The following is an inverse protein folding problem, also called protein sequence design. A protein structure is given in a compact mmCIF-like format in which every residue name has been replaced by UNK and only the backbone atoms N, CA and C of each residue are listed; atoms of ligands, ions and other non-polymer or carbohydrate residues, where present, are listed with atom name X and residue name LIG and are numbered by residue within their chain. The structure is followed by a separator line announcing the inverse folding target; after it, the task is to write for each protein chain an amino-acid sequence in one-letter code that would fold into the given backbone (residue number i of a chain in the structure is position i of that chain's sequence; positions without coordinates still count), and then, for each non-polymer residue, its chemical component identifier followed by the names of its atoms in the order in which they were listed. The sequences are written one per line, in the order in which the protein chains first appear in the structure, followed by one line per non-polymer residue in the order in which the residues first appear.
data_IF_771436842917
#
_entry.id   IF_771436842917
#
_cell.length_a   1.000
_cell.length_b   1.000
_cell.length_c   1.000
_cell.angle_alpha   90.00
_cell.angle_beta   90.00
_cell.angle_gamma   90.00
#
_symmetry.space_group_name_H-M   'P 1'
#
loop_
_entity.id
_entity.type
_entity.pdbx_description
1 polymer ?
#
# COMPACT_ATOMS: atom_id res chain seq x y z
N UNK A 1 14.41 7.56 19.33
CA UNK A 1 13.65 7.62 18.80
C UNK A 1 13.58 6.22 17.91
N UNK A 2 12.60 5.28 18.02
CA UNK A 2 12.90 4.18 17.40
C UNK A 2 12.14 4.28 15.93
N UNK A 3 12.99 3.83 15.05
CA UNK A 3 12.58 3.78 13.46
C UNK A 3 11.94 2.38 13.79
N UNK A 4 10.64 2.58 12.83
CA UNK A 4 9.73 1.67 12.94
C UNK A 4 10.07 0.71 10.93
N UNK A 5 10.73 -0.34 11.03
CA UNK A 5 10.97 -0.67 9.99
C UNK A 5 9.74 -1.87 8.79
N UNK A 6 9.00 -1.42 8.02
CA UNK A 6 8.08 -1.98 7.25
C UNK A 6 9.01 -2.79 6.64
N UNK A 7 9.11 -4.14 6.33
CA UNK A 7 9.88 -5.05 5.21
C UNK A 7 8.35 -6.20 4.76
N UNK A 8 8.77 -7.06 3.72
CA UNK A 8 8.33 -8.14 3.55
C UNK A 8 8.32 -8.17 1.64
N UNK A 9 7.22 -8.89 1.50
CA UNK A 9 6.88 -9.31 0.03
C UNK A 9 5.60 -8.92 -0.37
N UNK A 10 5.37 -8.67 -1.41
CA UNK A 10 4.19 -8.74 -2.20
C UNK A 10 4.35 -10.00 -3.46
N UNK A 11 3.15 -10.45 -3.39
CA UNK A 11 3.50 -11.59 -4.92
C UNK A 11 3.92 -13.40 -4.61
N UNK A 12 3.99 -13.24 -3.15
CA UNK A 12 4.33 -14.78 -2.57
C UNK A 12 6.28 -14.94 -3.43
N UNK A 13 6.34 -16.13 -3.57
CA UNK A 13 7.41 -16.19 -3.88
C UNK A 13 8.19 -15.28 -4.91
N UNK A 14 7.57 -15.52 -5.66
CA UNK A 14 8.65 -14.78 -7.15
C UNK A 14 8.24 -13.25 -7.27
N UNK A 15 7.33 -13.02 -5.97
CA UNK A 15 7.18 -11.15 -5.97
C UNK A 15 8.06 -10.28 -6.10
N UNK A 16 7.58 -9.28 -5.43
CA UNK A 16 8.59 -8.20 -5.04
C UNK A 16 8.60 -7.89 -3.38
N UNK A 17 10.18 -7.39 -3.43
CA UNK A 17 10.74 -7.47 -2.16
C UNK A 17 9.77 -5.38 -1.79
N UNK A 18 9.48 -5.53 -0.51
CA UNK A 18 9.17 -3.90 -0.10
C UNK A 18 9.87 -3.95 1.33
N UNK A 19 10.93 -2.61 1.09
CA UNK A 19 11.11 -2.27 2.67
C UNK A 19 10.70 -0.68 2.45
N UNK A 20 10.55 -0.33 3.69
CA UNK A 20 9.96 1.29 4.58
C UNK A 20 10.53 1.65 5.33
N UNK A 21 11.10 2.75 5.92
CA UNK A 21 11.37 2.92 7.47
C UNK A 21 10.28 4.12 7.98
N UNK A 22 9.38 4.36 8.67
CA UNK A 22 8.76 4.89 9.60
C UNK A 22 9.88 6.03 10.53
N UNK A 23 9.54 7.26 10.26
CA UNK A 23 10.34 7.96 11.18
C UNK A 23 9.30 8.92 11.34
N UNK A 24 8.37 9.07 12.47
CA UNK A 24 7.49 9.95 12.93
C UNK A 24 6.40 9.94 11.76
N UNK A 25 5.85 10.82 11.30
CA UNK A 25 4.99 11.38 10.41
C UNK A 25 5.52 10.78 8.96
N UNK A 26 7.13 10.38 8.62
CA UNK A 26 7.37 10.35 7.49
C UNK A 26 7.60 8.62 7.16
N UNK A 27 7.18 8.14 5.96
CA UNK A 27 7.36 6.97 5.58
C UNK A 27 8.58 7.02 4.30
N UNK A 28 9.42 6.48 4.40
CA UNK A 28 10.31 6.13 3.00
C UNK A 28 10.92 4.45 3.01
N UNK A 29 11.21 4.68 1.50
CA UNK A 29 11.38 3.13 1.47
C UNK A 29 11.47 2.67 -0.38
N UNK A 30 11.46 1.69 -0.09
CA UNK A 30 11.75 0.99 -1.86
C UNK A 30 10.75 -0.12 -1.87
N UNK A 31 9.76 -0.28 -2.93
CA UNK A 31 8.93 -1.47 -3.30
C UNK A 31 9.99 -2.12 -4.76
N UNK A 32 10.05 -3.22 -5.06
CA UNK A 32 10.74 -4.04 -5.99
C UNK A 32 12.56 -4.60 -5.62
N UNK A 33 12.82 -4.91 -6.59
CA UNK A 33 14.73 -5.01 -6.75
C UNK A 33 15.30 -3.89 -7.42
N UNK A 34 16.94 -4.19 -7.36
CA UNK A 34 17.38 -3.45 -7.63
C UNK A 34 17.53 -2.71 -8.30
N UNK A 35 17.28 -3.14 -9.37
CA UNK A 35 16.94 -2.62 -10.74
C UNK A 35 15.66 -1.57 -11.38
N UNK A 36 14.80 -2.57 -11.25
CA UNK A 36 12.79 -2.04 -11.24
C UNK A 36 12.33 -1.52 -9.95
N UNK A 37 13.11 -1.28 -9.37
CA UNK A 37 12.06 -0.96 -7.79
C UNK A 37 11.89 0.42 -7.92
N UNK A 38 11.06 0.73 -7.36
CA UNK A 38 10.59 2.61 -7.34
C UNK A 38 10.13 2.97 -5.77
N UNK A 39 10.84 4.20 -5.48
CA UNK A 39 11.18 4.49 -4.08
C UNK A 39 9.57 4.96 -4.07
N UNK A 40 9.67 4.96 -2.30
CA UNK A 40 8.29 5.09 -1.89
C UNK A 40 9.19 6.56 -0.94
N UNK A 41 7.86 7.34 -0.83
CA UNK A 41 8.30 8.48 -0.05
C UNK A 41 6.53 9.11 0.15
N UNK A 42 6.07 9.18 1.62
CA UNK A 42 4.96 9.35 2.27
C UNK A 42 5.06 10.30 3.47
N UNK A 43 4.01 11.11 3.76
CA UNK A 43 3.93 11.86 5.17
C UNK A 43 2.74 11.79 5.14
N UNK A 44 2.35 10.91 6.39
CA UNK A 44 1.70 11.08 7.36
C UNK A 44 0.82 12.40 7.80
N UNK A 45 -0.19 13.03 7.47
CA UNK A 45 -0.63 14.06 8.14
C UNK A 45 -1.92 14.30 8.77
N UNK A 46 -2.48 15.34 9.14
CA UNK A 46 -3.66 15.68 10.32
C UNK A 46 -5.28 15.21 9.11
N UNK A 47 -4.78 15.21 8.12
CA UNK A 47 -5.92 15.11 7.05
C UNK A 47 -5.64 13.55 6.52
N UNK A 48 -4.95 12.87 6.52
CA UNK A 48 -4.55 11.34 5.99
C UNK A 48 -2.86 11.67 5.34
N UNK A 49 -2.77 11.04 4.62
CA UNK A 49 -1.60 10.60 3.45
C UNK A 49 -0.70 11.73 2.35
N UNK A 50 0.22 12.05 2.48
CA UNK A 50 0.65 12.33 0.72
C UNK A 50 1.71 12.57 0.84
N UNK A 51 2.46 12.23 -1.03
CA UNK A 51 3.91 11.93 -0.99
C UNK A 51 4.14 11.39 -2.78
N UNK A 52 4.80 10.68 -2.72
CA UNK A 52 4.80 9.58 -4.35
C UNK A 52 5.55 8.09 -3.85
N UNK A 53 4.93 7.73 -5.35
CA UNK A 53 5.59 6.10 -5.39
C UNK A 53 6.21 6.23 -6.99
N UNK A 54 7.60 6.47 -6.88
CA UNK A 54 8.11 6.49 -8.17
C UNK A 54 7.99 8.15 -8.39
N UNK A 55 7.50 7.97 -9.83
CA UNK A 55 7.12 9.41 -10.49
C UNK A 55 5.87 9.60 -10.22
N UNK A 56 4.55 8.98 -9.45
CA UNK A 56 3.08 8.70 -9.34
C UNK A 56 3.18 9.64 -7.73
N UNK A 57 2.13 10.70 -7.87
CA UNK A 57 1.65 11.14 -6.46
C UNK A 57 0.27 10.52 -5.97
N UNK A 58 0.85 10.26 -4.86
CA UNK A 58 -0.40 9.26 -3.85
C UNK A 58 -0.82 10.93 -2.71
N UNK A 59 -2.19 10.80 -2.41
CA UNK A 59 -2.87 11.58 -1.98
C UNK A 59 -4.58 11.08 -1.52
N UNK A 60 -4.06 10.81 -0.04
CA UNK A 60 -5.64 10.18 0.52
C UNK A 60 -5.88 10.98 1.55
N UNK A 61 -7.40 10.94 1.92
CA UNK A 61 -7.88 12.18 3.02
C UNK A 61 -8.55 11.38 3.97
N UNK A 62 -8.70 11.25 5.16
CA UNK A 62 -9.65 10.58 6.05
C UNK A 62 -10.58 11.04 6.30
N UNK A 63 -11.35 10.52 6.01
CA UNK A 63 -13.09 11.03 5.50
C UNK A 63 -14.26 9.79 6.12
N UNK A 64 -14.83 10.21 7.04
CA UNK A 64 -15.92 9.46 7.71
C UNK A 64 -15.01 8.24 8.41
N UNK A 65 -13.86 8.22 8.37
CA UNK A 65 -13.47 6.73 8.96
C UNK A 65 -12.56 5.84 7.94
N UNK A 66 -12.80 6.35 6.74
CA UNK A 66 -12.04 6.08 5.67
C UNK A 66 -10.93 6.28 5.08
N UNK A 67 -9.88 6.06 4.80
CA UNK A 67 -8.80 6.89 3.96
C UNK A 67 -9.33 6.59 2.52
N UNK A 68 -9.88 7.78 2.11
CA UNK A 68 -10.19 7.86 0.18
C UNK A 68 -9.55 8.84 -0.48
N UNK A 69 -8.98 8.71 -2.13
CA UNK A 69 -8.07 9.49 -2.93
C UNK A 69 -7.94 8.45 -3.71
N UNK A 70 -6.19 8.78 -3.97
CA UNK A 70 -5.78 8.79 -5.46
C UNK A 70 -3.85 8.10 -5.17
N UNK A 71 -4.03 6.62 -5.55
CA UNK A 71 -2.68 6.22 -5.71
C UNK A 71 -2.37 6.57 -7.76
N UNK A 72 -1.31 7.61 -7.63
CA UNK A 72 -1.08 8.19 -9.09
C UNK A 72 -2.86 8.18 -9.88
N UNK A 73 -3.39 7.19 -10.94
CA UNK A 73 -4.28 7.53 -11.61
C UNK A 73 -5.72 6.73 -10.82
N UNK A 74 -5.63 5.83 -9.90
CA UNK A 74 -6.43 5.03 -9.45
C UNK A 74 -6.90 5.38 -8.23
N UNK A 75 -8.04 5.26 -7.45
CA UNK A 75 -8.97 5.48 -6.79
C UNK A 75 -8.52 4.68 -5.50
N UNK A 76 -7.97 4.83 -4.44
CA UNK A 76 -7.71 4.20 -3.07
C UNK A 76 -9.45 4.22 -2.50
N UNK A 77 -9.41 3.43 -1.54
CA UNK A 77 -10.57 3.72 -0.40
C UNK A 77 -9.96 2.54 0.63
N UNK A 78 -9.63 2.95 1.51
CA UNK A 78 -9.01 1.77 2.86
C UNK A 78 -9.81 1.93 4.34
N UNK A 79 -10.15 0.94 4.48
CA UNK A 79 -11.12 0.90 6.26
C UNK A 79 -10.75 0.14 7.39
N UNK A 80 -10.66 0.23 8.53
CA UNK A 80 -10.37 -0.78 9.60
C UNK A 80 -8.43 -0.43 9.92
N UNK A 81 -8.31 -0.55 11.42
CA UNK A 81 -6.98 -0.84 11.70
C UNK A 81 -6.27 -1.69 11.41
N UNK A 82 -6.42 -2.99 12.19
CA UNK A 82 -6.22 -4.03 12.10
C UNK A 82 -6.64 -5.05 11.22
N UNK A 83 -7.42 -5.17 10.90
CA UNK A 83 -8.49 -5.57 10.13
C UNK A 83 -8.76 -4.34 8.63
N UNK A 84 -7.85 -4.39 7.94
CA UNK A 84 -8.02 -3.50 6.75
C UNK A 84 -8.94 -4.31 5.62
N UNK A 85 -9.62 -3.41 5.15
CA UNK A 85 -10.19 -3.95 3.89
C UNK A 85 -10.66 -2.40 2.56
N UNK A 86 -10.51 -2.90 1.86
CA UNK A 86 -10.75 -1.03 0.61
C UNK A 86 -10.41 -1.83 -0.48
N UNK A 87 -10.30 -1.03 -1.47
CA UNK A 87 -10.55 -1.20 -3.07
C UNK A 87 -9.44 -0.06 -3.47
N UNK A 88 -8.63 -0.61 -4.40
CA UNK A 88 -7.83 -0.02 -5.46
C UNK A 88 -8.01 -0.19 -6.66
N UNK A 89 -8.81 1.22 -7.76
CA UNK A 89 -8.94 1.19 -8.70
C UNK A 89 -10.69 1.93 -9.48
N UNK A 90 -10.82 1.29 -10.39
CA UNK A 90 -11.83 1.65 -10.67
C UNK A 90 -13.32 0.43 -10.53
N UNK A 91 -14.43 0.71 -10.21
CA UNK A 91 -15.41 0.07 -9.47
C UNK A 91 -15.60 -1.62 -10.44
N UNK A 92 -15.20 -1.33 -11.34
CA UNK A 92 -15.68 -2.82 -12.32
C UNK A 92 -14.41 -3.45 -12.73
N UNK A 93 -12.77 -2.43 -12.57
CA UNK A 93 -11.47 -3.48 -13.20
C UNK A 93 -10.74 -3.55 -11.71
N UNK A 94 -10.89 -2.95 -10.53
CA UNK A 94 -9.77 -2.91 -9.72
C UNK A 94 -9.54 -3.61 -8.70
N UNK A 95 -9.43 -3.90 -7.17
CA UNK A 95 -8.56 -4.58 -7.05
C UNK A 95 -8.86 -4.61 -5.13
N UNK A 96 -9.87 -5.60 -5.02
CA UNK A 96 -10.07 -5.37 -3.71
C UNK A 96 -9.13 -5.81 -2.45
N UNK A 97 -9.08 -5.04 -1.89
CA UNK A 97 -7.51 -4.80 -0.46
C UNK A 97 -8.41 -5.36 0.78
N UNK A 98 -7.72 -6.55 1.29
CA UNK A 98 -7.81 -7.70 2.68
C UNK A 98 -6.83 -7.64 3.42
N UNK A 99 -6.59 -7.06 4.25
CA UNK A 99 -5.38 -7.28 5.19
C UNK A 99 -5.90 -7.40 6.71
N UNK A 100 -5.22 -8.14 7.26
CA UNK A 100 -5.15 -8.58 8.73
C UNK A 100 -3.89 -8.45 9.38
N UNK A 101 -3.88 -7.97 10.52
CA UNK A 101 -2.47 -7.41 11.44
C UNK A 101 -2.91 -8.64 12.62
N UNK A 102 -1.61 -9.45 12.76
CA UNK A 102 -1.19 -10.65 13.92
C UNK A 102 -0.30 -10.06 14.74
N UNK A 103 -0.38 -9.20 15.82
CA UNK A 103 1.18 -8.70 16.50
C UNK A 103 1.79 -7.73 15.39
N UNK A 104 3.24 -8.04 14.91
CA UNK A 104 3.79 -7.25 13.90
C UNK A 104 3.64 -7.60 12.56
N UNK A 105 3.01 -8.64 12.59
CA UNK A 105 2.26 -9.13 10.75
C UNK A 105 1.67 -8.85 10.27
N UNK A 106 1.52 -8.49 9.28
CA UNK A 106 0.43 -8.27 8.45
C UNK A 106 0.01 -9.08 7.12
N UNK A 107 -0.69 -9.64 7.29
CA UNK A 107 -0.77 -10.81 6.14
C UNK A 107 -1.87 -10.10 5.01
N UNK A 108 -1.99 -10.17 3.65
CA UNK A 108 -3.20 -9.71 3.34
C UNK A 108 -3.17 -10.02 1.54
N UNK A 109 -4.46 -9.53 0.75
CA UNK A 109 -4.53 -10.08 -0.66
C UNK A 109 -5.00 -9.13 -1.40
N UNK A 110 -4.38 -8.14 -2.42
CA UNK A 110 -4.76 -7.42 -3.50
C UNK A 110 -5.43 -8.07 -4.83
N UNK A 111 -6.78 -7.88 -4.84
CA UNK A 111 -7.33 -8.55 -5.89
C UNK A 111 -8.04 -10.08 -5.50
N UNK A 112 -9.04 -10.50 -6.17
CA UNK A 112 -9.66 -11.43 -5.92
C UNK A 112 -8.80 -12.86 -5.65
N UNK A 113 -9.15 -14.09 -5.29
CA UNK A 113 -8.28 -15.31 -4.63
C UNK A 113 -7.82 -15.58 -5.78
N UNK A 114 -8.67 -15.85 -6.90
CA UNK A 114 -7.90 -16.48 -8.23
C UNK A 114 -6.69 -15.95 -8.88
N UNK A 115 -6.95 -14.56 -9.12
CA UNK A 115 -6.15 -13.42 -9.82
C UNK A 115 -5.36 -12.75 -8.83
N UNK A 116 -5.02 -12.51 -7.20
CA UNK A 116 -5.10 -11.25 -6.72
C UNK A 116 -3.69 -11.73 -6.35
N UNK A 117 -2.67 -11.01 -5.86
CA UNK A 117 -1.84 -11.03 -5.17
C UNK A 117 -1.67 -10.80 -3.89
N UNK A 118 -1.50 -12.01 -3.33
CA UNK A 118 -1.09 -12.00 -1.76
C UNK A 118 0.27 -11.15 -0.88
N UNK A 119 -0.03 -10.59 0.01
CA UNK A 119 1.06 -10.10 0.62
C UNK A 119 1.79 -10.05 1.93
N UNK A 120 2.19 -10.10 2.64
CA UNK A 120 2.99 -10.36 4.15
C UNK A 120 3.87 -9.48 4.31
N UNK A 121 3.59 -8.55 5.32
CA UNK A 121 4.08 -7.72 5.67
C UNK A 121 5.15 -7.80 7.35
N UNK A 122 6.30 -7.74 7.68
CA UNK A 122 6.23 -7.56 9.10
C UNK A 122 6.60 -5.73 9.08
N UNK A 123 5.96 -5.72 10.35
CA UNK A 123 5.58 -3.85 10.84
C UNK A 123 6.30 -3.39 11.63
N UNK A 124 7.28 -4.22 12.93
CA UNK A 124 7.48 -3.88 14.06
C UNK A 124 6.02 -3.23 14.88
N UNK A 125 6.22 -2.23 15.23
CA UNK A 125 4.97 -1.19 16.22
C UNK A 125 4.18 -0.54 14.91
N UNK A 126 4.12 -0.58 13.73
CA UNK A 126 3.49 0.11 12.57
C UNK A 126 1.75 -0.27 12.73
N UNK A 127 1.22 0.35 12.75
CA UNK A 127 -0.48 -0.06 12.28
C UNK A 127 -0.66 -0.71 11.32
N UNK A 128 -1.64 -1.60 11.44
CA UNK A 128 -1.91 -2.09 10.18
C UNK A 128 -2.23 -1.52 8.92
N UNK A 129 -3.10 -0.46 9.43
CA UNK A 129 -3.56 0.69 7.84
C UNK A 129 -2.08 1.28 6.89
N UNK A 130 -1.15 1.82 7.86
CA UNK A 130 -0.19 1.88 7.23
C UNK A 130 1.07 1.23 6.75
N UNK A 131 0.99 -0.47 6.80
CA UNK A 131 1.26 -1.75 6.43
C UNK A 131 1.00 -1.51 5.35
N UNK A 132 -0.85 -1.70 5.03
CA UNK A 132 -1.69 -2.10 4.04
C UNK A 132 -1.20 -0.79 2.93
N UNK A 133 -1.52 0.54 3.23
CA UNK A 133 -1.40 1.56 2.47
C UNK A 133 0.10 1.70 1.65
N UNK A 134 1.13 1.31 2.66
CA UNK A 134 2.57 0.57 1.73
C UNK A 134 2.30 -0.42 0.74
N UNK A 135 1.54 -1.55 1.12
CA UNK A 135 1.12 -2.62 0.18
C UNK A 135 0.93 -2.48 -0.70
N UNK A 136 -0.42 -1.34 -1.03
CA UNK A 136 -0.96 -0.95 -1.88
C UNK A 136 -0.49 0.19 -2.82
N UNK A 137 0.44 0.56 -2.35
CA UNK A 137 1.35 1.77 -2.95
C UNK A 137 2.03 1.17 -3.95
N UNK A 138 2.84 0.02 -3.15
CA UNK A 138 3.85 -1.08 -3.80
C UNK A 138 3.22 -1.85 -5.01
N UNK A 139 2.37 -1.85 -4.62
CA UNK A 139 1.48 -2.44 -5.78
C UNK A 139 0.67 -1.89 -7.04
N UNK A 140 0.95 -0.60 -6.95
CA UNK A 140 0.57 -0.04 -7.93
C UNK A 140 1.57 0.13 -8.70
N UNK A 141 2.66 0.55 -7.79
CA UNK A 141 4.09 0.82 -8.64
C UNK A 141 4.97 -0.48 -9.33
N UNK A 142 4.45 -1.41 -8.79
CA UNK A 142 5.01 -2.46 -9.85
C UNK A 142 4.30 -3.71 -10.01
N UNK A 143 2.63 -3.28 -10.73
CA UNK A 143 2.31 -4.05 -11.24
C UNK A 143 1.49 -3.24 -12.35
N UNK A 144 1.59 -3.45 -13.62
CA UNK A 144 1.33 -2.83 -14.43
C UNK A 144 -0.17 -2.80 -14.63
N UNK A 145 -0.68 -4.00 -14.74
CA UNK A 145 -1.77 -3.81 -14.55
C UNK A 145 -3.04 -2.63 -13.56
N UNK A 146 -2.81 -2.39 -12.47
CA UNK A 146 -2.87 -1.71 -11.50
C UNK A 146 -2.79 -0.16 -11.78
N UNK A 147 -1.18 0.13 -12.42
CA UNK A 147 -1.32 1.61 -13.04
C UNK A 147 -2.35 1.59 -14.23
N UNK A 148 -2.83 0.74 -15.24
CA UNK A 148 -3.75 0.92 -16.16
C UNK A 148 -5.01 1.31 -15.82
N UNK A 149 -5.53 2.99 -16.62
CA UNK A 149 -6.63 3.28 -16.29
C UNK A 149 -7.36 3.17 -17.71
N UNK A 150 -9.03 2.47 -17.87
CA UNK A 150 -9.60 2.20 -18.81
C UNK A 150 -9.66 3.18 -19.41
N UNK A 151 -8.99 3.69 -20.38
CA UNK A 151 -9.18 5.14 -21.16
C UNK A 151 -10.75 5.23 -21.91
N UNK A 152 -11.99 5.87 -21.18
CA UNK A 152 -13.44 5.67 -21.57
C UNK A 152 -13.32 6.76 -23.47
#
# INVERSE_FOLDING_TARGET
MSEDLIKGRLGGADGYSVRCTIDGDRISGRAGGRLYGKDIELEITERGVQGTVGSEPVRVELEEGELRGLVGSQKLVLRGVDRVTGFLGEPIVGWNVVAQQQGERLQGQLGSTVLGRPFELDLGSAPGWVGALVAVVAFYALEPRASVSVSR
#
